data_IF_351432046236
#
_entry.id   IF_351432046236
#
_cell.length_a   1.000
_cell.length_b   1.000
_cell.length_c   1.000
_cell.angle_alpha   90.00
_cell.angle_beta   90.00
_cell.angle_gamma   90.00
#
_symmetry.space_group_name_H-M   'P 1'
#
loop_
_entity.id
_entity.type
_entity.pdbx_description
1 polymer ?
#
# COMPACT_ATOMS: atom_id res chain seq x y z
N UNK A 1 10.65 -19.91 -6.03
CA UNK A 1 9.49 -18.59 -5.98
C UNK A 1 9.92 -17.79 -7.02
N UNK A 2 8.82 -17.41 -7.73
CA UNK A 2 8.65 -15.96 -8.47
C UNK A 2 8.82 -15.08 -8.09
N UNK A 3 10.16 -14.12 -8.53
CA UNK A 3 10.42 -13.01 -7.87
C UNK A 3 8.93 -11.79 -8.09
N UNK A 4 8.52 -11.49 -7.10
CA UNK A 4 7.54 -10.33 -7.45
C UNK A 4 7.96 -9.35 -8.67
N UNK A 5 8.24 -8.94 -8.26
CA UNK A 5 9.37 -7.73 -9.38
C UNK A 5 9.56 -8.06 -11.19
N UNK A 6 9.60 -9.74 -10.71
CA UNK A 6 9.65 -10.03 -12.62
C UNK A 6 7.95 -10.44 -13.11
N UNK A 7 6.92 -10.52 -12.02
CA UNK A 7 5.35 -11.28 -12.75
C UNK A 7 5.01 -9.66 -12.55
N UNK A 8 5.14 -8.25 -11.83
CA UNK A 8 5.12 -7.08 -12.33
C UNK A 8 5.14 -6.59 -13.64
N UNK A 9 6.64 -6.63 -14.08
CA UNK A 9 7.01 -6.27 -15.04
C UNK A 9 6.78 -7.16 -16.00
N UNK A 10 6.31 -8.43 -16.30
CA UNK A 10 5.73 -9.40 -17.19
C UNK A 10 4.34 -9.16 -17.20
N UNK A 11 3.65 -9.17 -16.35
CA UNK A 11 2.28 -8.10 -16.86
C UNK A 11 2.15 -6.98 -17.29
N UNK A 12 3.27 -5.86 -17.17
CA UNK A 12 2.82 -4.56 -17.49
C UNK A 12 3.23 -4.85 -19.12
N UNK A 13 4.41 -5.60 -18.92
CA UNK A 13 4.62 -6.14 -20.77
C UNK A 13 4.07 -6.54 -21.69
N UNK A 14 3.03 -7.34 -21.08
CA UNK A 14 1.86 -7.98 -21.38
C UNK A 14 0.59 -7.18 -21.52
N UNK A 15 0.34 -6.26 -20.84
CA UNK A 15 -0.43 -4.92 -20.81
C UNK A 15 0.36 -4.03 -22.50
N UNK A 16 1.38 -3.84 -22.62
CA UNK A 16 1.62 -2.41 -23.50
C UNK A 16 1.53 -3.43 -24.69
N UNK A 17 1.85 -4.73 -24.71
CA UNK A 17 2.14 -5.17 -26.01
C UNK A 17 0.79 -5.79 -26.81
N UNK A 18 -0.40 -6.04 -25.61
CA UNK A 18 -1.59 -5.94 -26.17
C UNK A 18 -2.36 -4.72 -26.20
N UNK A 19 -2.00 -3.60 -25.76
CA UNK A 19 -2.51 -2.54 -26.29
C UNK A 19 -2.30 -1.52 -27.74
N UNK A 20 -0.58 -2.32 -27.88
CA UNK A 20 -0.16 -1.57 -28.87
C UNK A 20 -0.92 -2.61 -29.93
N UNK A 21 -0.76 -4.00 -29.96
CA UNK A 21 -1.70 -5.02 -30.87
C UNK A 21 -3.18 -4.16 -31.50
N UNK A 22 -3.56 -4.04 -30.29
CA UNK A 22 -4.87 -3.25 -30.35
C UNK A 22 -5.14 -2.37 -31.47
N UNK A 23 -4.49 -1.26 -30.87
CA UNK A 23 -4.42 -0.01 -31.52
C UNK A 23 -3.65 -0.03 -32.97
N UNK A 24 -2.47 -1.07 -33.46
CA UNK A 24 -2.14 -1.50 -34.47
C UNK A 24 -3.28 -1.57 -35.59
N UNK A 25 -3.89 -2.92 -35.01
CA UNK A 25 -5.19 -2.93 -35.73
C UNK A 25 -6.47 -2.26 -36.08
N UNK A 26 -6.39 -1.88 -35.19
CA UNK A 26 -7.86 -0.16 -35.16
C UNK A 26 -7.14 0.61 -36.22
N UNK A 27 -5.57 1.35 -36.47
CA UNK A 27 -5.11 1.73 -37.01
C UNK A 27 -5.03 1.55 -38.51
N UNK A 28 -4.69 0.02 -38.62
CA UNK A 28 -4.36 -0.91 -39.96
C UNK A 28 -6.39 -0.85 -40.24
N UNK A 29 -7.43 -0.93 -39.75
CA UNK A 29 -8.50 -1.42 -40.12
C UNK A 29 -9.28 0.34 -40.60
N UNK A 30 -9.27 1.33 -40.39
CA UNK A 30 -9.35 2.49 -40.18
C UNK A 30 -8.56 3.09 -41.81
N UNK A 31 -7.49 2.83 -41.82
CA UNK A 31 -6.60 3.06 -42.79
C UNK A 31 -6.95 2.27 -44.33
N UNK A 32 -7.19 1.25 -44.21
CA UNK A 32 -7.31 0.25 -45.46
C UNK A 32 -8.61 0.07 -45.58
N UNK A 33 -9.68 0.30 -44.31
CA UNK A 33 -11.00 -0.29 -44.81
C UNK A 33 -11.60 -1.69 -45.60
N UNK A 34 -10.77 -2.72 -45.52
CA UNK A 34 -10.77 -3.84 -45.96
C UNK A 34 -12.67 -4.11 -45.76
N UNK A 35 -12.21 -5.34 -46.77
CA UNK A 35 -13.77 -6.09 -47.27
C UNK A 35 -14.06 -7.19 -45.08
N UNK A 36 -15.55 -6.89 -44.56
CA UNK A 36 -15.70 -7.96 -43.63
C UNK A 36 -15.52 -9.40 -44.02
N UNK A 37 -14.35 -10.19 -44.14
CA UNK A 37 -14.67 -11.19 -44.56
C UNK A 37 -14.12 -12.19 -43.27
N UNK A 38 -14.57 -13.30 -42.93
CA UNK A 38 -13.76 -13.71 -41.89
C UNK A 38 -12.68 -13.39 -40.85
N UNK A 39 -11.72 -13.07 -41.48
CA UNK A 39 -10.23 -13.01 -41.27
C UNK A 39 -10.36 -11.64 -40.54
N UNK A 40 -10.61 -10.60 -41.58
CA UNK A 40 -11.18 -9.29 -41.07
C UNK A 40 -11.89 -9.05 -39.85
N UNK A 41 -13.09 -10.35 -39.68
CA UNK A 41 -13.85 -9.89 -38.64
C UNK A 41 -13.07 -10.72 -37.34
N UNK A 42 -11.95 -11.84 -37.32
CA UNK A 42 -11.41 -12.45 -36.62
C UNK A 42 -10.20 -11.43 -36.47
N UNK A 43 -9.82 -10.85 -37.16
CA UNK A 43 -8.89 -9.71 -36.63
C UNK A 43 -9.58 -8.31 -35.54
N UNK A 44 -10.64 -8.14 -36.00
CA UNK A 44 -11.45 -6.84 -34.89
C UNK A 44 -11.70 -7.38 -33.96
N UNK A 45 -11.93 -8.78 -33.53
CA UNK A 45 -12.26 -9.39 -32.64
C UNK A 45 -11.16 -9.64 -31.60
N UNK A 46 -9.97 -9.91 -31.97
CA UNK A 46 -8.82 -9.58 -31.16
C UNK A 46 -8.18 -8.60 -30.84
N UNK A 47 -8.42 -7.63 -31.83
CA UNK A 47 -8.24 -5.91 -31.85
C UNK A 47 -9.19 -5.32 -30.69
N UNK A 48 -10.20 -4.95 -30.70
CA UNK A 48 -11.35 -4.22 -30.07
C UNK A 48 -11.89 -5.12 -28.92
N UNK A 49 -11.75 -6.55 -28.76
CA UNK A 49 -11.84 -7.49 -27.65
C UNK A 49 -11.32 -8.09 -26.82
N UNK A 50 -10.71 -9.42 -27.62
CA UNK A 50 -9.32 -9.45 -26.76
C UNK A 50 -7.89 -8.84 -26.20
N UNK A 51 -7.40 -8.05 -26.74
CA UNK A 51 -6.38 -7.27 -26.94
C UNK A 51 -6.87 -6.23 -25.38
N UNK A 52 -8.04 -5.42 -25.35
CA UNK A 52 -8.38 -5.07 -24.44
C UNK A 52 -8.85 -5.02 -23.48
N UNK A 53 -9.69 -6.36 -23.45
CA UNK A 53 -9.80 -7.39 -22.26
C UNK A 53 -8.43 -7.92 -21.33
N UNK A 54 -7.48 -8.26 -22.45
CA UNK A 54 -6.13 -8.38 -21.89
C UNK A 54 -5.39 -7.30 -20.62
N UNK A 55 -5.37 -6.09 -21.49
CA UNK A 55 -4.93 -4.71 -20.97
C UNK A 55 -5.33 -4.73 -19.34
N UNK A 56 -6.89 -4.49 -19.50
CA UNK A 56 -7.57 -4.18 -18.59
C UNK A 56 -7.18 -5.36 -17.53
N UNK A 57 -7.30 -6.82 -17.78
CA UNK A 57 -7.00 -7.45 -16.47
C UNK A 57 -5.99 -7.25 -16.35
N UNK A 58 -4.84 -7.66 -16.76
CA UNK A 58 -3.00 -7.69 -16.58
C UNK A 58 -2.98 -5.92 -15.60
N UNK A 59 -3.23 -5.03 -16.49
CA UNK A 59 -3.17 -3.78 -16.26
C UNK A 59 -3.62 -3.52 -14.59
N UNK A 60 -4.93 -3.91 -14.12
CA UNK A 60 -5.80 -3.76 -12.99
C UNK A 60 -4.61 -4.45 -11.93
N UNK A 61 -4.39 -5.65 -12.31
CA UNK A 61 -3.54 -6.64 -11.38
C UNK A 61 -2.26 -5.77 -10.84
N UNK A 62 -1.65 -5.38 -11.60
CA UNK A 62 -0.47 -4.60 -11.97
C UNK A 62 -0.45 -3.53 -11.27
N UNK A 63 -1.48 -2.85 -11.30
CA UNK A 63 -2.10 -1.83 -10.44
C UNK A 63 -2.35 -1.90 -9.04
N UNK A 64 -3.10 -3.20 -8.67
CA UNK A 64 -3.61 -3.58 -7.96
C UNK A 64 -1.67 -3.92 -6.92
N UNK A 65 -1.44 -4.37 -7.15
CA UNK A 65 0.10 -4.97 -6.72
C UNK A 65 0.83 -3.51 -6.58
N UNK A 66 1.02 -2.31 -7.32
CA UNK A 66 1.58 -1.19 -7.58
C UNK A 66 1.26 -0.36 -5.87
N UNK A 67 -0.50 -0.52 -5.67
CA UNK A 67 -0.73 0.27 -4.78
C UNK A 67 -0.41 -0.64 -3.18
N UNK A 68 0.38 -1.17 -3.31
CA UNK A 68 0.57 -1.76 -1.92
C UNK A 68 2.36 -1.25 -1.51
N UNK A 69 3.02 -1.05 -2.66
CA UNK A 69 4.33 -0.43 -2.44
C UNK A 69 4.19 0.92 -1.64
N UNK A 70 5.77 0.87 -1.10
CA UNK A 70 6.39 2.29 -0.38
C UNK A 70 6.18 3.33 -1.42
N UNK A 71 6.71 3.17 -2.96
CA UNK A 71 6.68 4.20 -3.64
C UNK A 71 5.48 4.65 -3.71
N UNK A 72 4.37 3.95 -3.91
CA UNK A 72 2.70 4.34 -3.91
C UNK A 72 2.23 5.44 -2.87
N UNK A 73 2.77 4.70 -1.27
CA UNK A 73 2.40 5.19 0.05
C UNK A 73 3.28 7.00 -0.28
N UNK A 74 4.48 6.98 -0.90
CA UNK A 74 5.49 8.16 -0.64
C UNK A 74 5.43 8.84 -1.90
N UNK A 75 4.37 8.62 -2.76
CA UNK A 75 3.50 9.67 -3.93
C UNK A 75 2.53 10.93 -3.34
N UNK A 76 2.45 11.00 -2.34
CA UNK A 76 1.68 11.75 -1.91
C UNK A 76 2.89 12.34 -1.24
N UNK A 77 3.42 13.84 -1.35
CA UNK A 77 4.10 14.60 -0.48
C UNK A 77 4.15 14.42 0.88
N UNK A 78 2.92 14.67 1.28
CA UNK A 78 2.41 14.57 2.91
C UNK A 78 2.63 13.15 3.80
N UNK A 79 3.10 12.28 3.04
CA UNK A 79 4.19 11.13 3.56
C UNK A 79 5.05 11.03 3.37
N UNK A 80 5.98 12.34 3.05
CA UNK A 80 7.47 12.38 2.74
C UNK A 80 8.37 11.72 4.31
N UNK A 81 7.74 12.36 4.93
CA UNK A 81 8.20 12.42 6.61
C UNK A 81 8.79 10.88 6.64
N UNK A 82 7.14 9.91 6.72
CA UNK A 82 6.98 8.60 6.75
C UNK A 82 7.67 7.85 5.93
N UNK A 83 8.00 8.13 4.79
CA UNK A 83 8.58 7.08 4.19
C UNK A 83 10.28 7.28 4.45
N UNK A 84 10.70 8.75 4.41
CA UNK A 84 12.22 8.89 5.38
C UNK A 84 12.10 7.99 5.76
N UNK A 85 11.37 8.04 6.94
CA UNK A 85 11.77 7.26 8.39
C UNK A 85 11.87 5.89 8.16
N UNK A 86 11.02 5.26 7.03
CA UNK A 86 11.16 4.03 7.28
C UNK A 86 11.90 3.66 6.46
N UNK A 87 12.88 4.61 5.32
CA UNK A 87 13.90 4.17 5.03
C UNK A 87 15.14 4.63 5.50
N UNK A 88 15.42 5.12 6.01
CA UNK A 88 16.54 5.68 6.90
C UNK A 88 17.20 4.34 8.02
N UNK A 89 18.01 3.80 7.50
CA UNK A 89 19.02 2.94 7.92
C UNK A 89 19.50 3.16 9.35
N UNK A 90 19.34 4.65 9.81
CA UNK A 90 19.80 4.93 11.36
C UNK A 90 18.54 4.82 12.20
N UNK A 91 17.49 4.73 11.95
CA UNK A 91 16.14 5.16 12.46
C UNK A 91 15.77 3.47 13.28
N UNK A 92 15.60 3.85 14.65
CA UNK A 92 15.07 2.52 14.93
C UNK A 92 13.43 2.35 15.17
N UNK A 93 12.93 3.52 14.58
CA UNK A 93 11.47 3.37 14.83
C UNK A 93 10.74 2.16 14.48
N UNK A 94 9.91 1.69 14.81
CA UNK A 94 9.28 0.10 14.70
C UNK A 94 9.31 0.24 12.74
N UNK A 95 8.47 1.16 11.89
CA UNK A 95 8.31 1.17 10.83
C UNK A 95 9.55 1.14 9.91
N UNK A 96 10.99 1.78 10.40
CA UNK A 96 11.89 1.27 9.88
C UNK A 96 12.24 0.14 10.30
N UNK A 97 12.63 -0.68 11.51
CA UNK A 97 12.82 -1.68 11.67
C UNK A 97 11.95 -2.51 10.80
N UNK A 98 11.08 -2.73 10.49
CA UNK A 98 10.29 -3.45 9.43
C UNK A 98 10.66 -3.44 8.20
N UNK A 99 10.55 -2.17 7.63
CA UNK A 99 10.71 -1.77 6.26
C UNK A 99 12.46 -2.44 5.87
N UNK A 100 13.34 -2.38 7.08
CA UNK A 100 14.47 -3.30 6.75
C UNK A 100 14.06 -4.70 6.40
N UNK A 101 13.25 -5.41 7.18
CA UNK A 101 13.22 -7.03 7.07
C UNK A 101 12.55 -7.10 5.61
N UNK A 102 13.42 -8.10 4.63
CA UNK A 102 13.69 -8.37 3.32
C UNK A 102 12.00 -9.13 3.16
N UNK A 103 11.72 -10.08 4.50
CA UNK A 103 10.27 -10.45 4.27
C UNK A 103 8.97 -9.50 3.84
N UNK A 104 9.04 -8.14 4.38
CA UNK A 104 8.33 -7.37 3.59
C UNK A 104 8.20 -6.22 2.18
N UNK A 105 9.88 -6.61 2.05
CA UNK A 105 10.47 -5.67 0.94
C UNK A 105 9.62 -4.48 0.54
N UNK A 106 9.22 -3.84 -0.38
CA UNK A 106 8.69 -3.38 -0.64
C UNK A 106 7.19 -2.31 0.04
N UNK A 107 6.46 -3.36 0.21
CA UNK A 107 5.08 -3.61 1.20
C UNK A 107 5.12 -3.35 2.83
N UNK A 108 6.05 -2.75 2.93
CA UNK A 108 5.84 -2.17 4.52
C UNK A 108 5.43 -2.04 4.95
N UNK A 109 4.81 -0.64 4.39
CA UNK A 109 3.97 0.36 5.14
C UNK A 109 2.59 -0.60 4.62
N UNK A 110 2.21 -1.23 3.51
CA UNK A 110 0.57 -2.10 3.72
C UNK A 110 0.35 -3.36 4.65
N UNK A 111 2.11 -4.04 4.76
CA UNK A 111 1.69 -4.82 5.72
C UNK A 111 1.46 -4.31 7.26
N UNK A 112 1.29 -3.47 8.02
CA UNK A 112 1.33 -2.92 9.10
C UNK A 112 -0.25 -2.12 8.74
N UNK A 113 -0.57 -1.41 7.66
CA UNK A 113 -1.47 -0.46 7.58
C UNK A 113 -3.30 -1.11 7.41
N UNK A 114 -2.53 -2.92 6.68
CA UNK A 114 -3.87 -3.27 5.87
C UNK A 114 -4.70 -3.68 7.31
N UNK A 115 -5.67 -4.07 6.70
CA UNK A 115 -6.71 -5.22 7.73
C UNK A 115 -7.09 -6.30 6.98
N UNK A 116 -7.11 -6.85 8.13
CA UNK A 116 -6.73 -8.63 7.91
C UNK A 116 -7.84 -8.93 8.50
N UNK A 117 -9.01 -8.80 8.08
CA UNK A 117 -10.22 -9.32 8.28
C UNK A 117 -10.50 -9.98 7.22
N UNK A 118 -12.09 -10.54 7.09
CA UNK A 118 -12.31 -11.86 6.23
C UNK A 118 -12.49 -10.39 4.49
N UNK A 119 -12.68 -9.31 4.58
CA UNK A 119 -12.90 -8.80 3.74
C UNK A 119 -11.78 -7.68 3.79
N UNK A 120 -10.57 -7.37 3.95
CA UNK A 120 -9.52 -7.05 4.67
C UNK A 120 -8.84 -5.60 3.55
N UNK A 121 -8.67 -6.85 2.37
CA UNK A 121 -8.28 -6.31 1.13
C UNK A 121 -9.27 -5.53 0.50
N UNK A 122 -10.45 -5.58 0.00
CA UNK A 122 -11.84 -4.75 0.03
C UNK A 122 -11.87 -3.38 1.13
N UNK A 123 -11.76 -3.70 2.11
CA UNK A 123 -11.93 -2.48 3.48
C UNK A 123 -10.57 -1.60 3.23
N UNK A 124 -9.19 -1.76 3.07
CA UNK A 124 -7.91 -1.30 2.85
C UNK A 124 -8.25 -0.78 1.74
N UNK A 125 -8.68 -0.81 0.64
CA UNK A 125 -8.71 -0.10 -0.65
C UNK A 125 -9.80 0.78 -0.53
N UNK A 126 -10.88 1.03 0.35
CA UNK A 126 -11.65 1.63 0.75
C UNK A 126 -11.37 2.25 1.52
N UNK A 127 -10.65 2.36 2.29
CA UNK A 127 -10.22 3.59 2.93
C UNK A 127 -8.80 4.62 2.42
N UNK A 128 -8.10 3.33 1.65
CA UNK A 128 -7.34 4.15 0.65
C UNK A 128 -7.97 4.88 -0.46
N UNK A 129 -9.10 5.24 -0.63
CA UNK A 129 -9.80 6.01 -1.30
C UNK A 129 -10.54 7.00 -0.69
N UNK A 130 -10.57 6.71 0.71
CA UNK A 130 -10.85 8.01 1.78
C UNK A 130 -9.59 9.03 2.10
N UNK A 131 -8.25 8.14 1.77
CA UNK A 131 -6.88 9.02 1.89
C UNK A 131 -7.05 10.03 0.45
N UNK A 132 -7.70 9.29 -0.88
CA UNK A 132 -6.97 9.94 -1.82
C UNK A 132 -7.97 11.34 -1.91
N UNK A 133 -9.62 11.44 -0.88
CA UNK A 133 -10.29 12.27 -1.07
C UNK A 133 -9.23 13.17 0.30
N UNK A 134 -9.31 12.82 0.99
CA UNK A 134 -8.88 13.59 1.78
C UNK A 134 -7.31 14.27 1.55
N UNK A 135 -6.49 14.05 0.86
CA UNK A 135 -5.24 14.49 -0.11
C UNK A 135 -5.60 15.45 -0.65
N UNK A 136 -6.79 15.19 -1.98
CA UNK A 136 -7.33 16.33 -2.89
C UNK A 136 -8.17 17.72 -1.71
N UNK A 137 -8.58 17.20 -0.97
CA UNK A 137 -9.92 18.45 -0.33
C UNK A 137 -8.50 18.86 1.17
N UNK A 138 -7.74 19.04 1.44
CA UNK A 138 -7.03 19.16 2.68
C UNK A 138 -5.58 19.32 2.63
N UNK A 139 -5.08 18.13 1.63
CA UNK A 139 -3.53 18.59 1.56
C UNK A 139 -3.02 19.05 0.32
N UNK A 140 -4.09 18.93 -1.03
CA UNK A 140 -2.84 19.32 -2.41
C UNK A 140 -2.68 20.76 -2.53
N UNK A 141 -2.57 21.13 -1.35
CA UNK A 141 -2.49 23.17 -1.89
C UNK A 141 -1.26 23.26 -0.25
N UNK A 142 -1.27 22.25 0.48
CA UNK A 142 -0.09 22.55 1.38
C UNK A 142 1.55 22.19 1.42
N UNK A 143 2.31 22.82 1.67
CA UNK A 143 3.22 22.92 1.58
C UNK A 143 4.51 21.22 1.66
N UNK A 144 5.59 21.42 1.45
CA UNK A 144 6.13 19.90 1.34
C UNK A 144 5.82 19.06 2.32
N UNK A 145 6.05 18.10 2.82
CA UNK A 145 5.63 17.59 3.86
C UNK A 145 4.33 17.68 4.55
N UNK A 146 3.26 18.52 4.00
CA UNK A 146 2.17 18.75 4.41
C UNK A 146 2.45 19.98 5.46
N UNK A 147 3.43 20.75 4.91
CA UNK A 147 3.60 22.07 6.09
C UNK A 147 2.15 23.00 5.53
N UNK A 148 1.62 23.67 6.72
CA UNK A 148 0.83 24.34 6.46
C UNK A 148 -1.06 23.89 6.52
N UNK A 149 -0.55 22.14 6.98
CA UNK A 149 -1.71 21.50 6.74
C UNK A 149 -2.11 21.04 8.02
N UNK A 150 -3.14 20.45 7.85
CA UNK A 150 -4.01 19.42 9.29
C UNK A 150 -3.01 18.67 9.83
N UNK A 151 -2.76 18.40 11.06
CA UNK A 151 -2.31 17.24 11.38
C UNK A 151 -2.89 15.83 10.80
N UNK A 152 -1.57 15.46 10.40
CA UNK A 152 -1.86 13.40 10.09
C UNK A 152 -2.00 12.92 11.45
N UNK A 153 -3.72 12.09 11.33
CA UNK A 153 -3.82 10.95 12.30
C UNK A 153 -4.59 10.07 12.06
N UNK A 154 -4.51 8.79 12.20
CA UNK A 154 -5.02 7.77 11.80
C UNK A 154 -6.53 7.95 12.19
N UNK A 155 -7.15 7.44 10.71
CA UNK A 155 -8.87 7.33 10.56
C UNK A 155 -9.25 6.60 11.90
N UNK A 156 -9.04 5.35 12.14
CA UNK A 156 -9.52 4.00 12.98
C UNK A 156 -8.03 3.84 14.05
N UNK A 157 -8.53 3.57 15.12
CA UNK A 157 -7.58 3.08 16.15
C UNK A 157 -6.77 1.98 15.21
N UNK A 158 -5.49 1.76 16.17
CA UNK A 158 -4.45 0.64 15.08
C UNK A 158 -4.88 -0.52 15.97
N UNK A 159 -4.80 -1.68 15.77
CA UNK A 159 -5.28 -2.83 16.35
C UNK A 159 -4.36 -3.73 16.22
N UNK A 160 -4.21 -4.53 17.62
CA UNK A 160 -3.18 -5.78 17.66
C UNK A 160 -3.37 -6.60 16.85
N UNK A 161 -4.35 -6.97 16.60
CA UNK A 161 -4.56 -8.17 15.57
C UNK A 161 -3.53 -7.77 14.28
N UNK A 162 -3.01 -6.10 13.34
CA UNK A 162 -1.91 -6.34 12.82
C UNK A 162 -0.89 -7.11 13.12
N UNK A 163 -0.85 -6.88 14.20
CA UNK A 163 1.14 -7.11 14.48
C UNK A 163 1.19 -8.79 15.02
N UNK A 164 -0.40 -9.15 14.75
CA UNK A 164 -0.45 -10.45 15.50
C UNK A 164 -0.37 -11.74 14.53
N UNK A 165 -0.72 -11.40 13.46
CA UNK A 165 -0.55 -11.73 11.57
C UNK A 165 1.37 -12.07 11.37
N UNK A 166 1.99 -11.79 12.41
CA UNK A 166 3.53 -11.93 12.62
C UNK A 166 4.30 -12.31 13.70
N UNK A 167 3.55 -11.70 14.88
CA UNK A 167 3.81 -11.70 16.12
C UNK A 167 3.36 -12.65 16.82
N UNK A 168 3.62 -13.91 17.45
CA UNK A 168 3.37 -15.07 17.78
C UNK A 168 2.78 -14.68 19.95
N UNK A 169 1.63 -14.77 20.34
CA UNK A 169 1.11 -14.37 21.44
C UNK A 169 1.61 -15.64 21.98
N UNK A 170 1.40 -16.64 21.76
CA UNK A 170 1.81 -17.99 22.54
C UNK A 170 3.14 -18.11 23.04
N UNK A 171 4.33 -17.86 22.02
CA UNK A 171 5.52 -18.08 21.85
C UNK A 171 6.20 -17.84 23.11
N UNK A 172 7.30 -19.00 23.88
CA UNK A 172 7.93 -18.48 24.92
C UNK A 172 8.47 -17.02 25.59
N UNK A 173 9.35 -17.23 24.68
CA UNK A 173 10.06 -15.55 24.47
C UNK A 173 9.09 -14.20 24.82
N UNK A 174 7.75 -14.11 24.06
CA UNK A 174 6.89 -13.25 24.12
C UNK A 174 6.18 -13.45 25.81
N UNK A 175 5.67 -14.59 26.11
CA UNK A 175 5.46 -14.77 27.25
C UNK A 175 5.89 -14.36 28.57
N UNK A 176 7.45 -14.52 28.48
CA UNK A 176 8.74 -14.17 29.15
C UNK A 176 8.30 -12.53 29.40
N UNK A 177 8.28 -11.81 28.32
CA UNK A 177 8.19 -10.93 28.41
C UNK A 177 7.04 -9.50 28.35
N UNK A 178 6.13 -10.51 28.29
CA UNK A 178 4.67 -9.82 28.64
C UNK A 178 4.11 -10.24 29.47
N UNK A 179 4.41 -11.15 30.63
CA UNK A 179 4.12 -11.89 31.69
C UNK A 179 2.75 -11.40 32.28
N UNK A 180 2.72 -10.20 33.04
CA UNK A 180 2.09 -9.26 33.40
C UNK A 180 1.03 -8.50 32.80
N UNK A 181 0.61 -8.45 31.61
CA UNK A 181 -0.46 -7.77 30.44
C UNK A 181 -0.61 -9.16 29.62
N UNK A 182 -0.34 -9.82 29.44
CA UNK A 182 -0.37 -11.11 28.18
C UNK A 182 -2.06 -11.29 28.01
N UNK A 183 -2.58 -11.42 29.73
CA UNK A 183 -4.59 -11.49 29.43
C UNK A 183 -5.02 -10.39 28.97
N UNK A 184 -4.25 -9.12 29.30
CA UNK A 184 -5.17 -7.77 28.87
C UNK A 184 -4.93 -7.48 27.25
N UNK A 185 -3.56 -7.75 26.73
CA UNK A 185 -3.50 -8.13 25.37
C UNK A 185 -4.11 -8.96 24.61
N UNK A 186 -4.84 -10.13 25.29
CA UNK A 186 -4.96 -10.94 24.71
C UNK A 186 -6.90 -10.75 24.72
N UNK A 187 -7.09 -9.80 25.73
CA UNK A 187 -8.87 -9.15 25.75
C UNK A 187 -9.16 -8.15 25.18
N UNK A 188 -7.38 -7.67 24.15
CA UNK A 188 -7.89 -6.16 23.95
C UNK A 188 -8.14 -4.92 24.78
N UNK A 189 -7.65 -5.25 26.21
CA UNK A 189 -7.60 -3.93 26.76
C UNK A 189 -6.14 -3.17 26.97
N UNK A 190 -5.34 -3.65 26.51
CA UNK A 190 -4.09 -3.11 25.83
C UNK A 190 -3.79 -3.39 24.56
N UNK A 191 -3.21 -2.72 23.96
CA UNK A 191 -2.74 -2.58 22.38
C UNK A 191 -1.31 -2.91 22.58
N UNK A 192 -0.55 -3.19 21.55
CA UNK A 192 0.96 -3.53 21.38
C UNK A 192 1.24 -1.92 21.46
N UNK A 193 0.72 -1.01 20.61
CA UNK A 193 1.54 0.19 20.35
C UNK A 193 0.99 0.68 21.51
N UNK A 194 0.27 0.80 23.03
CA UNK A 194 0.15 1.08 23.89
C UNK A 194 1.88 1.17 25.13
N UNK A 195 2.08 0.58 24.21
CA UNK A 195 3.87 0.35 25.09
C UNK A 195 5.20 0.59 23.69
N UNK A 196 4.91 -0.12 22.89
CA UNK A 196 5.18 0.16 21.34
C UNK A 196 5.23 1.59 21.01
N UNK A 197 5.15 2.66 21.27
CA UNK A 197 4.70 3.47 20.69
C UNK A 197 5.84 4.20 19.95
N UNK A 198 6.79 4.01 19.00
CA UNK A 198 8.07 4.48 18.55
C UNK A 198 7.78 3.74 17.40
N UNK A 199 6.63 4.41 16.67
CA UNK A 199 6.25 3.29 14.93
C UNK A 199 6.76 4.43 14.18
N UNK A 200 6.54 5.64 14.27
CA UNK A 200 6.72 6.83 13.58
C UNK A 200 7.31 8.14 14.13
N UNK A 201 8.16 8.43 15.03
CA UNK A 201 8.95 9.59 15.89
C UNK A 201 7.98 11.11 14.91
N UNK A 202 7.98 11.51 13.68
CA UNK A 202 7.52 12.51 13.68
C UNK A 202 5.87 12.56 14.05
N UNK A 203 5.35 11.45 13.35
CA UNK A 203 3.97 11.55 13.98
C UNK A 203 3.82 11.49 15.66
N UNK A 204 4.93 11.43 16.50
CA UNK A 204 4.89 12.22 17.82
C UNK A 204 4.77 13.08 18.25
N UNK A 205 5.67 13.70 17.59
CA UNK A 205 6.62 15.14 17.48
C UNK A 205 5.04 16.18 16.81
N UNK A 206 4.21 15.52 15.93
CA UNK A 206 2.79 16.80 15.42
C UNK A 206 1.80 16.57 16.50
N UNK A 207 1.96 15.86 17.52
CA UNK A 207 0.69 15.54 18.67
C UNK A 207 0.61 16.72 19.40
N UNK A 208 -0.78 17.37 19.52
CA UNK A 208 -0.90 18.55 19.81
C UNK A 208 -0.73 18.08 21.82
N UNK A 209 0.12 18.59 22.26
CA UNK A 209 0.65 17.84 23.31
C UNK A 209 1.79 17.02 24.01
N UNK A 210 2.20 16.63 22.75
CA UNK A 210 3.52 15.57 22.92
C UNK A 210 5.01 16.05 23.43
N UNK A 211 4.52 17.55 23.89
CA UNK A 211 5.81 17.89 24.69
C UNK A 211 6.54 17.83 25.88
N UNK A 212 5.36 17.32 26.29
CA UNK A 212 5.13 17.61 28.47
C UNK A 212 5.28 15.83 28.37
N UNK A 213 5.64 14.39 27.67
CA UNK A 213 5.88 13.37 28.61
C UNK A 213 7.25 13.14 28.08
N UNK A 214 8.41 13.51 27.22
CA UNK A 214 9.59 13.43 26.88
C UNK A 214 10.07 14.07 28.37
N UNK A 215 9.73 14.24 29.06
CA UNK A 215 10.62 15.12 30.55
C UNK A 215 10.57 14.24 31.55
N UNK A 216 10.20 12.87 31.88
CA UNK A 216 9.96 12.47 33.34
C UNK A 216 10.89 11.03 33.35
#
# INVERSE_FOLDING_TARGET
>A
MLNIHSTEQLLKAIALASAALSVLIGIWYIIRRPHLNRGTKSMLHLGLGAFPLIVSLTGNIASFEYTLSRPFCGSCHVMGPYLRDAEDPKSNSLAAMHSRNHKFGENSCYTCHADYQMLGAITTKQNGMKHLFKYITEYASTGPDGEGGPTIHLYKPFKSEACMQCHSTTGKRYLEQHAAEVEQIRSGEINCIDCHDDIHPLALARRPGAKKEAAK
#
